data_IF_596553259978
#
_entry.id   IF_596553259978
#
_cell.length_a   1.000
_cell.length_b   1.000
_cell.length_c   1.000
_cell.angle_alpha   90.00
_cell.angle_beta   90.00
_cell.angle_gamma   90.00
#
_symmetry.space_group_name_H-M   'P 1'
#
loop_
_entity.id
_entity.type
_entity.pdbx_description
1 polymer ?
#
# COMPACT_ATOMS: atom_id res chain seq x y z
N UNK A 1 -23.36 -3.59 -8.28
CA UNK A 1 -22.48 -4.32 -8.28
C UNK A 1 -22.59 -5.38 -8.59
N UNK A 2 -21.51 -5.58 -9.60
CA UNK A 2 -21.64 -7.03 -10.61
C UNK A 2 -20.97 -7.18 -10.82
N UNK A 3 -20.29 -9.13 -10.93
CA UNK A 3 -19.08 -9.17 -11.41
C UNK A 3 -18.81 -9.09 -12.81
N UNK A 4 -19.50 -8.73 -14.02
CA UNK A 4 -19.56 -8.79 -15.47
C UNK A 4 -18.98 -7.23 -15.40
N UNK A 5 -19.39 -6.00 -14.54
CA UNK A 5 -19.07 -4.22 -14.25
C UNK A 5 -17.72 -4.88 -13.50
N UNK A 6 -17.24 -5.02 -12.92
CA UNK A 6 -16.12 -5.01 -12.11
C UNK A 6 -15.19 -5.76 -13.39
N UNK A 7 -15.50 -7.14 -14.06
CA UNK A 7 -14.35 -7.28 -15.29
C UNK A 7 -14.11 -6.25 -16.19
N UNK A 8 -15.55 -5.62 -16.68
CA UNK A 8 -15.77 -4.87 -17.64
C UNK A 8 -14.67 -3.00 -17.35
N UNK A 9 -14.51 -3.32 -16.07
CA UNK A 9 -13.74 -2.18 -15.30
C UNK A 9 -12.58 -2.63 -15.47
N UNK A 10 -12.41 -3.18 -14.85
CA UNK A 10 -10.38 -4.49 -14.94
C UNK A 10 -9.63 -4.51 -16.56
N UNK A 11 -10.79 -4.62 -17.50
CA UNK A 11 -10.59 -4.93 -18.89
C UNK A 11 -10.49 -3.42 -19.39
N UNK A 12 -11.01 -2.52 -18.60
CA UNK A 12 -10.60 -1.24 -19.80
C UNK A 12 -9.36 -0.53 -19.25
N UNK A 13 -9.07 -0.69 -18.16
CA UNK A 13 -8.00 -0.47 -17.21
C UNK A 13 -6.59 -1.24 -17.83
N UNK A 14 -6.85 -2.42 -17.69
CA UNK A 14 -5.68 -3.11 -18.81
C UNK A 14 -5.49 -2.81 -19.94
N UNK A 15 -6.63 -2.39 -20.50
CA UNK A 15 -6.16 -2.16 -22.44
C UNK A 15 -5.98 -0.65 -22.24
N UNK A 16 -6.31 0.24 -21.18
CA UNK A 16 -5.27 1.75 -21.08
C UNK A 16 -4.21 0.97 -20.94
N UNK A 17 -3.73 0.31 -20.00
CA UNK A 17 -2.34 0.50 -19.56
C UNK A 17 -1.36 -0.26 -20.80
N UNK A 18 -2.11 -1.20 -21.33
CA UNK A 18 -1.32 -1.69 -22.25
C UNK A 18 -0.98 -0.95 -23.67
N UNK A 19 -2.00 -0.10 -23.81
CA UNK A 19 -1.61 1.39 -24.84
C UNK A 19 -0.82 2.22 -24.51
N UNK A 20 -0.63 2.92 -22.90
CA UNK A 20 -0.12 3.86 -22.62
C UNK A 20 1.23 3.61 -21.89
N UNK A 21 1.13 2.33 -21.15
CA UNK A 21 2.14 2.19 -20.51
C UNK A 21 2.32 0.58 -19.91
N UNK A 22 2.92 0.14 -21.24
CA UNK A 22 2.56 -1.14 -21.40
C UNK A 22 3.89 -1.85 -19.95
N UNK A 23 4.67 -1.14 -19.65
CA UNK A 23 5.48 -1.70 -18.68
C UNK A 23 4.66 -1.80 -17.38
N UNK A 24 3.64 -0.75 -16.70
CA UNK A 24 3.28 -0.93 -15.50
C UNK A 24 2.01 -1.98 -15.70
N UNK A 25 1.96 -2.90 -16.59
CA UNK A 25 0.90 -3.95 -16.98
C UNK A 25 1.28 -4.77 -15.84
N UNK A 26 2.75 -5.31 -15.50
CA UNK A 26 2.73 -6.47 -14.64
C UNK A 26 2.83 -5.77 -13.34
N UNK A 27 3.40 -4.92 -12.62
CA UNK A 27 2.75 -4.33 -11.59
C UNK A 27 1.93 -4.13 -10.92
N UNK A 28 1.14 -3.72 -12.04
CA UNK A 28 -0.52 -3.47 -11.64
C UNK A 28 -1.59 -5.33 -11.62
N UNK A 29 -0.70 -5.93 -12.56
CA UNK A 29 -1.95 -7.13 -12.41
C UNK A 29 -1.38 -7.83 -11.09
N UNK A 30 0.04 -7.88 -10.57
CA UNK A 30 0.50 -8.38 -8.88
C UNK A 30 -0.57 -7.89 -8.23
N UNK A 31 -0.21 -6.53 -8.29
CA UNK A 31 -0.81 -5.63 -6.58
C UNK A 31 -2.73 -6.13 -7.05
N UNK A 32 -2.96 -5.75 -8.17
CA UNK A 32 -4.51 -6.31 -8.35
C UNK A 32 -5.25 -7.96 -7.80
N UNK A 33 -3.75 -8.67 -7.50
CA UNK A 33 -3.98 -10.13 -7.10
C UNK A 33 -3.48 -10.21 -5.65
N UNK A 34 -3.31 -9.15 -5.06
CA UNK A 34 -2.65 -9.10 -3.62
C UNK A 34 -1.47 -9.93 -3.67
N UNK A 35 -0.60 -9.68 -5.03
CA UNK A 35 0.93 -10.79 -4.67
C UNK A 35 1.87 -9.48 -5.41
N UNK A 36 3.23 -10.00 -4.85
CA UNK A 36 4.32 -9.45 -5.47
C UNK A 36 4.92 -10.03 -6.71
N UNK A 37 4.94 -11.09 -6.47
CA UNK A 37 5.62 -12.41 -7.42
C UNK A 37 4.73 -13.39 -8.01
N UNK A 38 5.60 -14.68 -8.72
CA UNK A 38 4.98 -15.41 -9.22
C UNK A 38 4.78 -16.85 -7.50
N UNK A 39 3.37 -17.66 -7.83
CA UNK A 39 3.27 -18.73 -6.94
C UNK A 39 5.13 -19.69 -6.80
N UNK A 40 5.65 -19.79 -7.87
CA UNK A 40 7.12 -20.52 -7.65
C UNK A 40 7.93 -20.03 -7.40
N UNK A 41 7.93 -18.65 -6.85
CA UNK A 41 9.24 -18.01 -6.88
C UNK A 41 9.07 -17.87 -5.10
N UNK A 42 8.42 -18.13 -4.36
CA UNK A 42 8.39 -18.48 -3.18
C UNK A 42 8.93 -16.65 -2.26
N UNK A 43 8.39 -15.55 -2.77
CA UNK A 43 8.66 -14.37 -2.51
C UNK A 43 7.16 -13.75 -1.71
N UNK A 44 7.83 -13.86 0.02
CA UNK A 44 7.11 -13.09 0.81
C UNK A 44 7.16 -11.42 1.11
N UNK A 45 6.37 -10.74 1.24
CA UNK A 45 6.59 -9.22 1.52
C UNK A 45 7.03 -9.08 2.95
N UNK A 46 6.66 -10.41 3.79
CA UNK A 46 7.44 -10.58 5.32
C UNK A 46 7.29 -9.07 6.59
N UNK A 47 5.64 -8.61 6.15
CA UNK A 47 5.14 -7.63 6.82
C UNK A 47 3.75 -8.00 7.00
N UNK A 48 3.87 -8.28 8.72
CA UNK A 48 2.37 -8.59 9.13
C UNK A 48 1.80 -7.24 10.14
N UNK A 49 0.42 -7.52 10.03
CA UNK A 49 -0.10 -6.52 10.66
C UNK A 49 0.21 -5.62 11.71
N UNK A 50 1.24 -6.12 12.16
CA UNK A 50 1.01 -5.07 14.12
C UNK A 50 2.85 -4.34 13.00
N UNK A 51 3.21 -4.61 12.50
CA UNK A 51 4.28 -4.21 11.44
C UNK A 51 3.45 -2.62 11.22
N UNK A 52 2.92 -2.94 9.67
CA UNK A 52 1.78 -2.01 9.62
C UNK A 52 1.38 -1.40 10.64
N UNK A 53 0.49 -1.59 11.39
CA UNK A 53 -0.07 -0.84 12.53
C UNK A 53 0.92 0.00 13.26
N UNK A 54 2.19 -0.40 13.45
CA UNK A 54 3.13 0.71 14.22
C UNK A 54 3.46 1.62 13.16
N UNK A 55 3.65 1.34 11.90
CA UNK A 55 3.60 2.62 10.87
C UNK A 55 2.75 3.42 10.42
N UNK A 56 1.34 3.05 10.76
CA UNK A 56 0.21 3.64 10.41
C UNK A 56 0.34 4.72 11.49
N UNK A 57 0.66 4.20 12.89
CA UNK A 57 0.35 4.84 14.54
C UNK A 57 1.51 5.97 14.13
N UNK A 58 2.95 5.65 13.39
CA UNK A 58 3.99 6.62 13.22
C UNK A 58 3.41 7.58 12.14
N UNK A 59 3.03 7.07 11.00
CA UNK A 59 2.60 8.15 10.16
C UNK A 59 1.64 9.36 10.43
N UNK A 60 0.66 8.64 11.25
CA UNK A 60 -0.52 9.35 11.56
C UNK A 60 -0.10 10.37 12.49
N UNK A 61 0.94 9.97 13.23
CA UNK A 61 1.05 10.62 14.66
C UNK A 61 -0.05 10.30 16.27
N UNK A 62 -0.93 9.41 15.64
CA UNK A 62 -1.94 9.50 16.59
C UNK A 62 -1.54 8.54 18.17
N UNK A 63 -2.15 8.23 18.63
CA UNK A 63 -2.25 7.39 20.40
C UNK A 63 -2.53 6.38 19.81
N UNK A 64 -1.86 5.15 20.15
CA UNK A 64 -1.91 4.24 19.83
C UNK A 64 -3.46 3.47 20.48
N UNK A 65 -4.22 4.09 21.24
CA UNK A 65 -5.61 4.10 22.13
C UNK A 65 -6.35 4.43 21.19
N UNK A 66 -6.17 5.70 20.48
CA UNK A 66 -7.45 6.38 19.34
C UNK A 66 -7.18 5.15 17.71
N UNK A 67 -5.99 4.56 17.57
CA UNK A 67 -6.14 4.04 16.79
C UNK A 67 -6.68 2.57 16.94
N UNK A 68 -6.60 2.29 18.26
CA UNK A 68 -7.72 0.52 18.19
C UNK A 68 -8.90 1.32 18.55
N UNK A 69 -9.57 2.52 19.04
CA UNK A 69 -10.99 2.59 19.15
C UNK A 69 -11.69 2.94 17.60
N UNK A 70 -10.55 3.56 16.47
CA UNK A 70 -11.05 3.83 15.45
C UNK A 70 -10.79 2.45 14.87
N UNK A 71 -10.07 1.33 15.06
CA UNK A 71 -10.01 0.22 14.53
C UNK A 71 -11.35 -0.77 15.03
N UNK A 72 -11.71 -0.35 16.18
CA UNK A 72 -13.13 -1.22 16.75
C UNK A 72 -14.19 -0.85 16.10
N UNK A 73 -13.88 0.58 15.60
CA UNK A 73 -15.20 1.47 14.61
C UNK A 73 -15.57 0.42 13.27
N UNK A 74 -14.07 0.90 12.79
CA UNK A 74 -13.96 0.85 11.34
C UNK A 74 -14.49 -0.62 10.62
N UNK A 75 -13.30 -1.53 11.55
CA UNK A 75 -12.80 -2.88 11.30
C UNK A 75 -11.84 -2.82 9.95
N UNK A 76 -11.15 -1.91 9.25
CA UNK A 76 -10.16 -2.09 8.44
C UNK A 76 -9.18 -0.77 8.97
N UNK A 77 -7.64 -0.90 8.54
CA UNK A 77 -6.57 -0.52 9.07
C UNK A 77 -6.54 0.54 8.03
N UNK A 78 -6.52 0.52 6.71
CA UNK A 78 -6.87 1.21 5.85
C UNK A 78 -7.78 2.61 6.16
N UNK A 79 -9.29 2.06 6.07
CA UNK A 79 -9.76 3.32 7.03
C UNK A 79 -9.37 3.98 8.07
N UNK A 80 -8.99 2.93 8.59
CA UNK A 80 -8.24 3.56 9.85
C UNK A 80 -7.25 4.82 8.93
N UNK A 81 -5.79 4.24 8.65
CA UNK A 81 -5.24 5.25 8.15
C UNK A 81 -5.45 6.57 7.71
N UNK A 82 -6.98 6.30 6.59
CA UNK A 82 -7.92 7.01 5.96
C UNK A 82 -7.66 8.48 6.81
N UNK A 83 -8.99 8.31 7.66
CA UNK A 83 -9.55 9.30 8.39
C UNK A 83 -8.69 9.79 9.04
N UNK A 84 -7.48 9.67 9.94
CA UNK A 84 -6.58 10.22 10.55
C UNK A 84 -5.24 10.96 9.67
N UNK A 85 -5.29 10.63 8.60
CA UNK A 85 -4.77 11.01 7.30
C UNK A 85 -5.13 12.49 6.60
N UNK A 86 -6.45 12.26 6.51
CA UNK A 86 -6.79 13.23 5.75
C UNK A 86 -7.27 14.56 6.78
N UNK A 87 -7.14 14.41 8.09
CA UNK A 87 -7.01 15.15 9.04
C UNK A 87 -5.34 15.77 9.34
N UNK A 88 -4.90 15.91 8.70
CA UNK A 88 -3.04 15.83 8.58
C UNK A 88 -2.62 16.95 7.82
N UNK A 89 -2.28 18.06 7.95
CA UNK A 89 -2.29 19.35 7.16
C UNK A 89 -0.56 19.50 6.83
N UNK A 90 -0.34 19.22 5.94
CA UNK A 90 0.95 19.05 4.52
C UNK A 90 1.49 20.20 4.45
N UNK A 91 2.58 20.72 4.58
CA UNK A 91 3.02 21.35 4.72
C UNK A 91 3.22 21.74 2.73
N UNK A 92 3.83 20.45 2.28
CA UNK A 92 3.38 20.01 1.04
C UNK A 92 3.29 19.22 0.49
N UNK A 93 2.20 18.91 -0.33
CA UNK A 93 1.82 17.86 -0.69
C UNK A 93 2.72 16.48 -1.32
N UNK A 94 3.16 15.68 -1.11
CA UNK A 94 4.12 14.93 -1.29
C UNK A 94 4.03 13.91 -2.40
N UNK A 95 5.02 13.65 -3.54
CA UNK A 95 5.44 13.21 -5.14
C UNK A 95 4.14 12.45 -5.27
N UNK A 96 2.88 12.14 -5.90
CA UNK A 96 2.59 10.88 -6.15
C UNK A 96 2.73 9.37 -6.46
N UNK A 97 2.18 8.62 -6.06
CA UNK A 97 2.91 7.23 -6.73
C UNK A 97 2.94 7.22 -7.82
N UNK A 98 3.74 5.97 -8.24
CA UNK A 98 3.42 5.37 -9.69
C UNK A 98 3.28 3.73 -9.30
N UNK A 99 2.83 2.98 -10.39
CA UNK A 99 2.14 1.74 -10.05
C UNK A 99 3.88 0.88 -10.15
N UNK A 100 4.92 1.10 -10.78
CA UNK A 100 5.99 0.74 -10.65
C UNK A 100 6.42 1.12 -9.52
N UNK A 101 6.63 2.32 -9.29
CA UNK A 101 7.24 2.73 -7.57
C UNK A 101 6.89 1.64 -6.95
N UNK A 102 5.35 2.17 -6.67
CA UNK A 102 5.23 1.11 -5.24
C UNK A 102 5.41 -0.15 -5.72
N UNK A 103 4.68 -1.27 -6.36
CA UNK A 103 5.19 -2.67 -6.81
C UNK A 103 6.93 -2.26 -6.59
N UNK A 104 8.06 -1.85 -7.21
CA UNK A 104 9.25 -1.66 -6.78
C UNK A 104 9.78 -1.44 -5.09
N UNK A 105 9.11 -0.90 -4.14
CA UNK A 105 9.41 -0.76 -3.65
C UNK A 105 8.66 -1.96 -2.57
N UNK A 106 7.56 -2.63 -2.69
CA UNK A 106 7.17 -3.86 -2.22
C UNK A 106 7.85 -5.14 -2.05
N UNK A 107 8.89 -5.26 -3.91
CA UNK A 107 9.55 -5.95 -3.99
C UNK A 107 11.14 -5.71 -3.16
N UNK A 108 11.07 -4.42 -3.08
CA UNK A 108 12.51 -4.35 -1.97
C UNK A 108 11.85 -4.36 -0.39
N UNK A 109 10.98 -4.30 -0.06
CA UNK A 109 10.62 -4.60 1.37
C UNK A 109 10.87 -5.86 1.71
N UNK A 110 10.41 -6.94 0.60
CA UNK A 110 10.37 -8.43 0.54
C UNK A 110 11.68 -9.04 0.78
N UNK A 111 12.78 -8.37 -0.16
CA UNK A 111 14.41 -8.81 -0.31
C UNK A 111 14.98 -8.52 0.80
N UNK A 112 14.39 -7.35 1.86
CA UNK A 112 15.12 -7.04 3.00
C UNK A 112 15.75 -8.46 3.80
N UNK A 113 16.50 -8.92 4.66
CA UNK A 113 17.08 -10.01 5.43
C UNK A 113 18.02 -9.79 6.42
N UNK A 114 18.50 -10.56 7.21
CA UNK A 114 19.23 -10.50 7.76
C UNK A 114 18.78 -9.21 9.10
N UNK A 115 19.69 -9.23 9.79
CA UNK A 115 20.02 -8.31 11.20
C UNK A 115 19.57 -7.30 10.81
N UNK A 116 18.24 -6.48 11.67
CA UNK A 116 18.01 -5.41 11.27
C UNK A 116 17.08 -4.88 10.29
N UNK A 117 17.13 -6.35 9.26
CA UNK A 117 15.89 -6.37 8.80
C UNK A 117 14.61 -5.52 8.91
N UNK A 118 13.36 -5.79 9.80
CA UNK A 118 12.75 -5.45 10.36
C UNK A 118 12.70 -4.11 10.74
N UNK A 119 13.48 -3.18 10.92
CA UNK A 119 13.96 -1.68 10.93
C UNK A 119 14.07 -1.30 9.37
N UNK A 120 14.26 -1.93 8.35
CA UNK A 120 14.66 -1.15 7.22
C UNK A 120 13.47 -1.25 6.27
N UNK A 121 12.81 -2.71 6.19
CA UNK A 121 11.01 -2.71 5.56
C UNK A 121 10.38 -1.79 6.97
N UNK A 122 10.34 -1.45 8.02
CA UNK A 122 9.68 -0.11 8.41
C UNK A 122 9.79 1.30 7.85
N UNK A 123 10.83 1.16 7.83
CA UNK A 123 11.52 2.46 7.08
C UNK A 123 10.63 2.64 5.90
N UNK A 124 11.01 1.37 5.11
CA UNK A 124 10.21 1.46 3.61
C UNK A 124 8.94 1.81 3.68
N UNK A 125 7.86 1.42 4.68
CA UNK A 125 6.66 1.16 4.87
C UNK A 125 6.21 2.95 4.98
N UNK A 126 7.19 3.34 6.53
CA UNK A 126 7.02 4.81 6.58
C UNK A 126 7.35 5.86 5.34
N UNK A 127 7.82 5.44 4.24
CA UNK A 127 8.57 6.38 3.12
C UNK A 127 7.14 6.07 1.97
N UNK A 128 6.76 4.72 1.95
CA UNK A 128 5.28 4.97 1.24
C UNK A 128 4.36 5.42 1.98
N UNK A 129 4.11 5.33 2.91
CA UNK A 129 2.60 5.94 3.76
C UNK A 129 2.47 7.15 4.41
N UNK A 130 3.34 7.90 4.06
CA UNK A 130 3.68 8.93 3.89
C UNK A 130 3.61 9.94 2.57
N UNK A 131 3.71 9.02 1.45
CA UNK A 131 3.50 9.47 0.11
C UNK A 131 1.91 9.53 -0.35
N UNK A 132 1.22 8.31 0.67
CA UNK A 132 -0.24 8.28 -0.24
C UNK A 132 -1.14 9.44 0.12
N UNK A 133 -1.71 9.67 -1.06
CA UNK A 133 -3.18 10.57 -1.35
C UNK A 133 -4.31 10.66 -1.50
N UNK A 134 -4.96 11.10 -1.09
CA UNK A 134 -6.77 10.81 -1.90
C UNK A 134 -7.30 9.56 -1.09
N UNK A 135 -7.29 9.13 -2.54
CA UNK A 135 -7.91 7.40 -2.46
C UNK A 135 -6.65 6.44 -1.93
N UNK A 136 -5.44 6.45 -1.98
CA UNK A 136 -4.14 5.77 -1.68
C UNK A 136 -4.37 5.73 -0.11
N UNK A 137 -5.27 6.99 0.95
CA UNK A 137 -5.06 7.16 2.05
C UNK A 137 -6.37 5.84 2.61
N UNK A 138 -7.23 5.57 1.75
CA UNK A 138 -8.37 4.42 2.01
C UNK A 138 -8.24 3.28 2.13
#
# INVERSE_FOLDING_TARGET
TGRNKKIDTLANCWRALMWLCPADVLPCVFMAINRIASAHEDIELGVGGSSVSAAVAEVTGAPKQKLSEAYKRLGDLGDVAAEFRCKQRLLVAPRPHTARGVYQELLAIAAEAGQGSTGRKHGRLLRLLRSTRGAEEL
#
